data_IF_333868344499
#
_entry.id   IF_333868344499
#
_cell.length_a   1.000
_cell.length_b   1.000
_cell.length_c   1.000
_cell.angle_alpha   90.00
_cell.angle_beta   90.00
_cell.angle_gamma   90.00
#
_symmetry.space_group_name_H-M   'P 1'
#
loop_
_entity.id
_entity.type
_entity.pdbx_description
1 polymer ?
#
# COMPACT_ATOMS: atom_id res chain seq x y z
N UNK A 1 -2.58 23.15 -28.16
CA UNK A 1 -1.76 21.85 -27.61
C UNK A 1 -2.81 21.21 -27.40
N UNK A 2 -3.18 20.24 -27.42
CA UNK A 2 -4.42 19.48 -27.45
C UNK A 2 -3.62 17.57 -27.40
N UNK A 3 -4.09 17.18 -26.42
CA UNK A 3 -3.59 15.39 -26.18
C UNK A 3 -4.26 14.85 -27.12
N UNK A 4 -3.67 13.62 -27.44
CA UNK A 4 -4.42 12.85 -28.12
C UNK A 4 -4.59 11.98 -26.96
N UNK A 5 -6.37 11.78 -26.27
CA UNK A 5 -6.95 10.60 -25.92
C UNK A 5 -6.43 9.42 -26.53
N UNK A 6 -6.14 8.29 -25.34
CA UNK A 6 -5.71 7.05 -25.56
C UNK A 6 -7.14 6.49 -25.66
N UNK A 7 -7.93 6.62 -26.41
CA UNK A 7 -8.82 5.62 -26.74
C UNK A 7 -8.88 5.13 -27.87
N UNK A 8 -8.33 3.46 -28.29
CA UNK A 8 -8.09 2.53 -29.03
C UNK A 8 -8.88 1.41 -28.64
N UNK A 9 -10.36 1.15 -28.56
CA UNK A 9 -10.48 -0.37 -28.80
C UNK A 9 -10.02 -1.00 -30.19
N UNK A 10 -9.22 -1.85 -29.68
CA UNK A 10 -8.41 -3.21 -30.49
C UNK A 10 -9.71 -3.67 -31.72
N UNK A 11 -10.09 -3.44 -32.69
CA UNK A 11 -10.86 -3.66 -33.26
C UNK A 11 -10.52 -5.40 -33.90
N UNK A 12 -11.28 -6.14 -33.37
CA UNK A 12 -10.90 -7.31 -33.50
C UNK A 12 -10.28 -7.89 -34.94
N UNK A 13 -8.75 -7.95 -34.97
CA UNK A 13 -7.89 -8.56 -36.46
C UNK A 13 -8.54 -9.86 -36.02
N UNK A 14 -8.80 -10.64 -36.96
CA UNK A 14 -8.68 -11.79 -36.93
C UNK A 14 -7.81 -13.03 -36.07
N UNK A 15 -8.58 -13.18 -34.94
CA UNK A 15 -7.76 -14.13 -34.59
C UNK A 15 -8.35 -15.37 -35.51
N UNK A 16 -6.93 -16.00 -36.52
CA UNK A 16 -7.40 -16.96 -36.84
C UNK A 16 -7.96 -17.92 -36.31
N UNK A 17 -9.57 -18.20 -36.50
CA UNK A 17 -10.41 -19.77 -35.62
C UNK A 17 -9.67 -20.69 -36.12
N UNK A 18 -8.86 -21.37 -35.47
CA UNK A 18 -8.21 -22.83 -35.32
C UNK A 18 -9.62 -23.72 -35.48
N UNK A 19 -9.83 -23.67 -36.87
CA UNK A 19 -10.90 -24.76 -37.21
C UNK A 19 -10.96 -26.11 -37.02
N UNK A 20 -10.97 -26.14 -35.97
CA UNK A 20 -11.13 -28.14 -35.69
C UNK A 20 -12.55 -28.69 -36.43
N UNK A 21 -11.76 -29.19 -37.74
CA UNK A 21 -12.94 -29.85 -38.31
C UNK A 21 -12.81 -31.31 -37.70
N UNK A 22 -13.94 -31.32 -36.87
CA UNK A 22 -14.45 -32.72 -36.67
C UNK A 22 -14.45 -33.53 -37.63
N UNK A 23 -13.74 -34.55 -37.79
CA UNK A 23 -13.73 -35.42 -38.97
C UNK A 23 -15.01 -36.72 -38.79
N UNK A 24 -16.05 -36.60 -39.50
CA UNK A 24 -16.79 -37.87 -39.16
C UNK A 24 -16.30 -39.39 -39.54
N UNK A 25 -16.07 -40.39 -38.61
CA UNK A 25 -15.87 -41.73 -38.98
C UNK A 25 -16.96 -42.22 -38.36
N UNK A 26 -17.87 -43.14 -39.52
CA UNK A 26 -19.04 -43.62 -39.30
C UNK A 26 -18.06 -45.33 -38.42
N UNK A 27 -18.49 -45.50 -37.14
CA UNK A 27 -18.19 -47.08 -37.12
C UNK A 27 -18.90 -48.06 -37.99
N UNK A 28 -18.22 -49.60 -37.97
CA UNK A 28 -18.39 -50.25 -38.57
C UNK A 28 -19.99 -50.79 -38.63
N UNK A 29 -20.60 -50.53 -37.26
CA UNK A 29 -22.03 -50.90 -37.16
C UNK A 29 -22.85 -49.58 -37.51
N UNK A 30 -22.54 -48.19 -38.19
CA UNK A 30 -23.24 -47.02 -38.51
C UNK A 30 -23.51 -45.98 -37.44
N UNK A 31 -22.52 -46.21 -36.52
CA UNK A 31 -22.75 -45.29 -35.35
C UNK A 31 -21.82 -44.32 -35.20
N UNK A 32 -22.11 -42.70 -34.87
CA UNK A 32 -21.34 -41.34 -35.29
C UNK A 32 -20.54 -41.55 -34.08
N UNK A 33 -19.21 -41.37 -34.72
CA UNK A 33 -18.36 -41.88 -33.38
C UNK A 33 -17.84 -40.23 -33.05
N UNK A 34 -17.72 -39.50 -31.75
CA UNK A 34 -16.81 -38.28 -31.71
C UNK A 34 -15.06 -38.59 -31.62
N UNK A 35 -14.40 -38.17 -32.47
CA UNK A 35 -12.70 -37.87 -31.98
C UNK A 35 -12.71 -36.85 -31.83
N UNK A 36 -12.48 -36.62 -30.05
CA UNK A 36 -12.20 -35.40 -29.52
C UNK A 36 -10.41 -35.20 -30.42
N UNK A 37 -9.98 -34.46 -30.77
CA UNK A 37 -8.48 -33.96 -30.91
C UNK A 37 -7.38 -34.50 -29.46
N UNK A 38 -6.78 -34.98 -29.95
CA UNK A 38 -5.36 -34.88 -28.65
C UNK A 38 -5.21 -33.38 -28.08
N UNK A 39 -5.89 -33.34 -26.31
CA UNK A 39 -5.33 -32.74 -25.65
C UNK A 39 -3.59 -32.47 -25.89
N UNK A 40 -3.34 -31.56 -26.19
CA UNK A 40 -1.66 -30.72 -26.30
C UNK A 40 -1.58 -29.87 -25.80
N UNK A 41 -1.25 -30.44 -24.41
CA UNK A 41 -0.50 -29.34 -23.68
C UNK A 41 0.31 -27.84 -24.17
N UNK A 42 -0.89 -26.69 -24.28
CA UNK A 42 -0.15 -25.72 -25.02
C UNK A 42 0.39 -24.91 -23.87
N UNK A 43 1.91 -24.46 -24.45
CA UNK A 43 2.48 -23.53 -23.20
C UNK A 43 1.60 -22.43 -22.53
N UNK A 44 1.49 -21.74 -22.07
CA UNK A 44 1.02 -20.79 -21.64
C UNK A 44 1.50 -19.09 -21.90
N UNK A 45 1.00 -18.74 -22.48
CA UNK A 45 1.29 -17.28 -23.32
C UNK A 45 2.06 -16.57 -22.38
N UNK A 46 3.36 -16.36 -23.04
CA UNK A 46 4.41 -15.69 -22.18
C UNK A 46 4.51 -14.16 -23.04
N UNK A 47 4.03 -13.25 -22.01
CA UNK A 47 4.03 -12.20 -22.03
C UNK A 47 5.06 -11.36 -21.58
N UNK A 48 6.23 -10.46 -22.28
CA UNK A 48 7.03 -9.17 -22.02
C UNK A 48 6.34 -8.49 -21.37
N UNK A 49 5.70 -8.82 -19.90
CA UNK A 49 5.65 -7.62 -19.12
C UNK A 49 7.21 -7.26 -18.34
N UNK A 50 7.40 -6.61 -18.24
CA UNK A 50 8.57 -5.95 -17.31
C UNK A 50 8.31 -6.14 -15.89
N UNK A 51 8.90 -7.27 -15.44
CA UNK A 51 8.48 -7.14 -13.65
C UNK A 51 9.33 -6.41 -13.00
N UNK A 52 8.51 -5.40 -12.45
CA UNK A 52 9.69 -4.53 -11.65
C UNK A 52 10.21 -4.98 -10.66
N UNK A 53 11.66 -4.82 -11.18
CA UNK A 53 12.77 -4.59 -9.93
C UNK A 53 12.56 -4.84 -8.42
N UNK A 54 11.27 -3.65 -7.79
CA UNK A 54 11.24 -3.27 -6.85
C UNK A 54 9.89 -3.39 -6.49
N UNK A 55 8.66 -3.90 -5.96
CA UNK A 55 7.67 -3.70 -5.28
C UNK A 55 7.25 -1.77 -5.37
N UNK A 56 6.06 -1.92 -5.90
CA UNK A 56 5.38 -0.63 -6.06
C UNK A 56 4.57 -0.50 -4.59
N UNK A 57 5.06 0.26 -3.85
CA UNK A 57 4.34 1.10 -2.65
C UNK A 57 2.88 1.83 -3.04
N UNK A 58 1.99 1.73 -3.06
CA UNK A 58 0.72 2.19 -3.26
C UNK A 58 -0.19 2.32 -1.82
N UNK A 59 -0.94 3.04 -2.18
CA UNK A 59 -2.10 3.25 -0.93
C UNK A 59 -2.63 1.82 -0.11
N UNK A 60 -2.98 0.55 -1.54
CA UNK A 60 -3.17 -0.18 -1.09
C UNK A 60 -2.28 -1.14 0.07
N UNK A 61 -1.13 -0.54 -0.12
CA UNK A 61 -0.19 -1.34 0.88
C UNK A 61 -0.34 -0.71 2.28
N UNK A 62 -0.85 0.23 2.82
CA UNK A 62 -1.34 0.82 4.03
C UNK A 62 -2.61 0.77 3.98
N UNK A 63 -3.30 -0.49 3.87
CA UNK A 63 -4.94 -1.26 4.66
C UNK A 63 -4.60 -1.58 5.65
N UNK A 64 -6.03 -1.75 6.76
CA UNK A 64 -5.57 -1.98 7.79
C UNK A 64 -5.04 -3.44 7.82
N UNK A 65 -4.22 -3.83 9.09
CA UNK A 65 -3.66 -5.20 9.18
C UNK A 65 -4.23 -6.38 10.32
N UNK A 66 -5.57 -5.71 10.59
CA UNK A 66 -6.34 -6.56 12.02
C UNK A 66 -5.64 -8.19 11.31
N UNK A 67 -5.96 -9.13 12.01
CA UNK A 67 -5.75 -10.54 11.95
C UNK A 67 -6.72 -11.52 12.50
N UNK A 68 -7.83 -10.83 12.72
CA UNK A 68 -9.19 -11.57 13.25
C UNK A 68 -8.64 -12.36 14.87
N UNK A 69 -8.09 -12.08 15.29
CA UNK A 69 -7.79 -12.28 16.67
C UNK A 69 -8.63 -11.77 17.94
N UNK A 70 -8.52 -12.55 18.95
CA UNK A 70 -9.32 -12.16 20.29
C UNK A 70 -8.80 -11.68 21.26
N UNK A 71 -8.78 -10.78 22.47
CA UNK A 71 -7.89 -10.21 23.77
C UNK A 71 -9.42 -10.38 24.83
N UNK A 72 -9.09 -11.33 25.78
CA UNK A 72 -9.95 -10.86 27.15
C UNK A 72 -9.05 -10.13 27.63
N UNK A 73 -10.06 -8.55 28.56
CA UNK A 73 -9.90 -7.51 29.40
C UNK A 73 -10.46 -8.10 30.60
N UNK A 74 -10.26 -7.40 31.51
CA UNK A 74 -11.53 -7.95 32.63
C UNK A 74 -12.34 -6.97 32.17
N UNK A 75 -13.10 -6.51 31.66
CA UNK A 75 -14.34 -5.85 31.34
C UNK A 75 -15.25 -6.42 29.86
N UNK A 76 -14.26 -6.65 28.93
CA UNK A 76 -14.80 -7.72 27.57
C UNK A 76 -14.02 -8.73 27.14
N UNK A 77 -14.46 -8.97 25.93
CA UNK A 77 -13.38 -9.91 24.87
C UNK A 77 -13.57 -8.88 23.46
N UNK A 78 -12.37 -8.66 23.35
CA UNK A 78 -11.99 -7.66 22.14
C UNK A 78 -11.35 -8.30 21.15
N UNK A 79 -12.43 -8.06 20.48
CA UNK A 79 -12.15 -9.14 18.84
C UNK A 79 -11.24 -8.24 17.69
N UNK A 80 -10.42 -8.34 17.30
CA UNK A 80 -9.42 -7.62 16.03
C UNK A 80 -10.65 -7.94 15.04
N UNK A 81 -10.51 -7.30 13.77
CA UNK A 81 -10.81 -7.17 12.42
C UNK A 81 -10.09 -7.85 11.63
N UNK A 82 -10.76 -8.33 10.47
CA UNK A 82 -9.89 -8.93 9.28
C UNK A 82 -9.45 -7.65 8.35
N UNK A 83 -8.38 -7.43 8.66
CA UNK A 83 -7.91 -6.01 7.76
C UNK A 83 -8.29 -6.37 6.74
N UNK A 84 -7.62 -7.48 6.02
CA UNK A 84 -8.13 -7.56 4.49
C UNK A 84 -9.61 -6.91 3.72
N UNK A 85 -10.20 -8.08 4.56
CA UNK A 85 -11.72 -7.77 3.59
C UNK A 85 -12.03 -6.69 4.73
N UNK A 86 -12.27 -6.07 5.88
CA UNK A 86 -12.50 -4.36 6.04
C UNK A 86 -11.85 -3.59 5.25
N UNK A 87 -11.09 -3.44 4.79
CA UNK A 87 -10.38 -2.38 3.44
C UNK A 87 -11.38 -2.66 2.43
N UNK A 88 -11.41 -3.89 2.02
CA UNK A 88 -11.86 -3.90 0.85
C UNK A 88 -13.13 -3.90 1.05
N UNK A 89 -13.94 -3.64 1.71
CA UNK A 89 -15.76 -3.40 1.66
C UNK A 89 -15.77 -1.89 2.95
N UNK A 90 -14.55 -1.63 2.62
CA UNK A 90 -14.71 0.18 3.44
C UNK A 90 -14.11 1.02 2.47
N UNK A 91 -14.22 2.13 2.37
CA UNK A 91 -12.91 3.26 1.61
C UNK A 91 -12.20 3.51 3.13
N UNK A 92 -10.96 3.16 2.71
CA UNK A 92 -9.70 3.58 3.66
C UNK A 92 -9.08 4.38 2.96
N UNK A 93 -8.93 6.02 3.89
CA UNK A 93 -8.06 6.76 3.61
C UNK A 93 -6.77 7.11 3.79
N UNK A 94 -5.60 6.82 3.15
CA UNK A 94 -4.20 7.22 3.62
C UNK A 94 -3.48 8.52 2.93
N UNK A 95 -2.89 9.20 3.65
CA UNK A 95 -2.66 10.64 3.27
C UNK A 95 -1.47 10.37 2.12
N UNK A 96 -1.83 10.87 0.53
CA UNK A 96 -0.87 10.92 0.08
C UNK A 96 0.37 11.38 0.08
N UNK A 97 0.81 11.62 0.79
CA UNK A 97 2.25 12.24 1.26
C UNK A 97 3.11 11.09 1.98
N UNK A 98 2.36 10.28 2.73
CA UNK A 98 2.73 9.64 3.70
C UNK A 98 3.55 8.46 2.71
N UNK A 99 2.63 8.18 1.44
CA UNK A 99 2.66 7.02 0.44
C UNK A 99 4.54 7.52 -0.30
N UNK A 100 4.49 9.29 -0.65
CA UNK A 100 5.81 9.48 -1.15
C UNK A 100 6.76 9.37 -0.19
N UNK A 101 6.64 9.54 1.06
CA UNK A 101 7.77 9.77 2.40
C UNK A 101 8.45 8.36 1.95
N UNK A 102 7.35 7.33 1.78
CA UNK A 102 7.64 5.74 2.29
C UNK A 102 8.30 5.35 1.04
N UNK A 103 7.87 5.63 -0.64
CA UNK A 103 8.39 5.33 -1.34
C UNK A 103 10.16 5.96 -1.80
N UNK A 104 10.25 7.21 -1.02
CA UNK A 104 11.69 8.00 -0.92
C UNK A 104 12.81 6.92 -0.26
N UNK A 105 11.79 6.88 1.09
CA UNK A 105 12.75 6.03 2.02
C UNK A 105 12.90 4.85 1.69
N UNK A 106 12.16 3.78 0.47
CA UNK A 106 12.08 2.85 0.57
C UNK A 106 13.64 2.62 -0.78
N UNK A 107 13.67 3.32 -1.25
CA UNK A 107 15.03 3.61 -1.83
C UNK A 107 16.38 2.91 -1.22
N UNK A 108 16.59 3.69 -0.39
CA UNK A 108 17.38 3.74 0.17
C UNK A 108 17.63 2.83 1.26
N UNK A 109 16.58 2.42 1.98
CA UNK A 109 16.22 1.31 3.36
C UNK A 109 15.19 0.50 2.68
N UNK A 110 15.39 -0.66 2.34
CA UNK A 110 14.38 -1.36 2.36
C UNK A 110 13.04 -1.25 3.58
N UNK A 111 11.96 -1.16 3.48
CA UNK A 111 11.08 -0.44 4.48
C UNK A 111 9.80 -1.83 4.30
N UNK A 112 9.27 -2.23 5.29
CA UNK A 112 8.27 -3.11 5.70
C UNK A 112 7.04 -2.34 6.30
N UNK A 113 6.26 -1.65 5.73
CA UNK A 113 5.21 -1.11 6.47
C UNK A 113 4.77 -2.04 7.76
N UNK A 114 4.45 -1.73 8.76
CA UNK A 114 3.92 -2.24 10.06
C UNK A 114 2.67 -2.07 10.43
N UNK A 115 2.65 -1.34 10.54
CA UNK A 115 0.69 0.16 10.22
C UNK A 115 0.42 1.35 9.21
N UNK A 116 -0.44 0.91 8.60
CA UNK A 116 -1.17 2.26 8.07
C UNK A 116 -2.00 2.91 8.32
N UNK A 117 -3.39 2.95 7.84
CA UNK A 117 -4.56 3.51 8.22
C UNK A 117 -5.29 2.11 8.98
N UNK A 118 -5.96 2.47 10.16
CA UNK A 118 -6.01 1.66 11.47
C UNK A 118 -7.69 1.54 11.37
N UNK A 119 -8.20 0.67 11.41
CA UNK A 119 -9.89 1.21 11.75
C UNK A 119 -9.96 1.14 12.98
N UNK A 120 -10.99 1.71 13.80
CA UNK A 120 -11.51 1.74 15.27
C UNK A 120 -11.12 0.50 16.01
N UNK A 121 -11.87 -0.79 15.25
CA UNK A 121 -11.85 -2.01 15.82
C UNK A 121 -10.50 -2.52 16.20
N UNK A 122 -9.60 -2.32 15.28
CA UNK A 122 -8.40 -2.77 15.19
C UNK A 122 -7.47 -1.83 16.22
N UNK A 123 -7.82 -0.89 16.02
CA UNK A 123 -7.09 0.02 17.15
C UNK A 123 -7.17 0.05 18.14
N UNK A 124 -8.25 -0.29 18.80
CA UNK A 124 -8.49 -0.83 20.22
C UNK A 124 -8.10 -1.89 20.68
N UNK A 125 -8.32 -3.02 19.95
CA UNK A 125 -7.14 -4.41 19.91
C UNK A 125 -6.34 -3.79 20.25
N UNK A 126 -5.44 -3.44 19.25
CA UNK A 126 -3.97 -3.00 19.28
C UNK A 126 -3.46 -2.23 20.77
N UNK A 127 -3.99 -1.16 21.11
CA UNK A 127 -4.11 -0.69 22.44
C UNK A 127 -4.47 -1.32 23.64
N UNK A 128 -5.33 -2.24 23.53
CA UNK A 128 -5.88 -3.02 24.72
C UNK A 128 -4.50 -4.34 24.53
N UNK A 129 -4.00 -4.53 23.60
CA UNK A 129 -2.41 -5.53 23.27
C UNK A 129 -1.43 -4.80 23.93
N UNK A 130 -1.22 -3.54 24.31
CA UNK A 130 -0.32 -2.61 24.77
C UNK A 130 0.63 -2.23 23.73
N UNK A 131 -0.29 -1.87 22.50
CA UNK A 131 0.64 -1.34 21.36
C UNK A 131 0.36 0.23 21.48
N UNK A 132 1.17 1.02 21.32
CA UNK A 132 1.24 2.28 21.40
C UNK A 132 1.24 2.98 19.94
N UNK A 133 -0.05 3.21 19.53
CA UNK A 133 -0.05 4.06 17.97
C UNK A 133 -0.73 5.31 17.81
N UNK A 134 -0.24 6.35 17.27
CA UNK A 134 -1.32 7.43 17.45
C UNK A 134 -2.77 7.41 16.54
N UNK A 135 -3.38 8.08 17.22
CA UNK A 135 -4.47 8.05 17.14
C UNK A 135 -5.10 8.96 15.80
N UNK A 136 -3.87 8.92 14.74
CA UNK A 136 -3.56 9.80 13.66
C UNK A 136 -3.85 8.47 12.75
N UNK A 137 -3.68 7.46 12.97
CA UNK A 137 -3.97 6.32 11.68
C UNK A 137 -5.61 5.67 11.83
N UNK A 138 -6.10 6.14 12.54
CA UNK A 138 -7.70 6.16 12.43
C UNK A 138 -8.08 7.17 11.14
N UNK A 139 -7.56 7.63 11.03
CA UNK A 139 -7.95 9.09 9.99
C UNK A 139 -6.78 8.64 8.34
N UNK A 140 -6.08 7.90 8.63
CA UNK A 140 -4.73 7.65 7.40
C UNK A 140 -4.00 8.73 7.36
N UNK A 141 -3.66 9.51 8.51
CA UNK A 141 -2.70 10.47 8.97
C UNK A 141 -1.22 9.54 9.21
N UNK A 142 -1.10 8.99 9.47
CA UNK A 142 -0.22 8.47 10.26
C UNK A 142 0.45 6.72 9.65
N UNK A 143 1.99 6.26 9.67
CA UNK A 143 1.99 5.31 9.03
C UNK A 143 3.75 4.97 10.32
N UNK A 144 3.39 3.54 10.59
CA UNK A 144 4.64 2.92 10.80
C UNK A 144 5.20 2.21 9.86
N UNK A 145 6.32 2.48 10.20
CA UNK A 145 7.77 1.61 9.08
C UNK A 145 8.50 0.83 9.83
N UNK A 146 8.79 -0.51 9.33
CA UNK A 146 9.86 -1.23 10.05
C UNK A 146 11.54 -0.99 8.74
N UNK A 147 12.35 -1.22 9.57
CA UNK A 147 13.44 -1.48 8.39
C UNK A 147 14.64 -1.99 9.97
N UNK A 148 15.34 -3.33 8.77
CA UNK A 148 16.50 -3.70 9.69
C UNK A 148 17.82 -3.10 9.89
N UNK A 149 17.82 -1.72 8.72
CA UNK A 149 18.89 -1.14 8.44
C UNK A 149 18.91 0.37 9.27
N UNK A 150 20.56 0.11 9.75
CA UNK A 150 20.55 1.44 10.68
C UNK A 150 20.21 2.89 9.84
N UNK A 151 19.20 3.75 10.46
CA UNK A 151 19.06 4.87 10.00
C UNK A 151 19.65 6.03 10.70
N UNK A 152 20.74 6.80 9.57
CA UNK A 152 20.87 8.15 10.11
C UNK A 152 20.14 9.37 9.85
N UNK A 153 19.61 10.01 11.03
CA UNK A 153 18.58 10.93 10.89
C UNK A 153 19.05 12.20 10.60
N UNK A 154 20.15 12.16 9.85
CA UNK A 154 20.99 13.54 9.57
C UNK A 154 20.62 13.52 7.92
N UNK A 155 20.63 12.32 7.46
CA UNK A 155 20.60 11.79 6.09
C UNK A 155 19.32 11.40 5.30
N UNK A 156 18.17 11.91 6.46
CA UNK A 156 16.98 11.68 6.15
C UNK A 156 16.95 13.44 5.23
N UNK A 157 16.98 14.42 5.87
CA UNK A 157 16.69 15.71 5.30
C UNK A 157 16.87 15.58 3.31
N UNK A 158 18.12 14.91 3.37
CA UNK A 158 18.25 15.05 1.55
C UNK A 158 17.44 13.92 1.37
N UNK A 159 16.90 13.04 1.31
CA UNK A 159 15.66 11.98 1.08
C UNK A 159 14.75 12.84 0.70
N UNK A 160 14.05 13.38 1.60
CA UNK A 160 13.07 14.44 1.57
C UNK A 160 12.88 15.81 0.81
N UNK A 161 13.90 16.10 0.92
CA UNK A 161 14.08 17.26 0.19
C UNK A 161 13.66 17.54 -1.58
N UNK A 162 13.63 15.80 -2.07
CA UNK A 162 12.59 16.30 -3.52
C UNK A 162 10.94 16.56 -3.78
N UNK A 163 10.86 16.29 -2.05
CA UNK A 163 9.03 16.52 -1.67
C UNK A 163 8.10 17.90 -2.05
N UNK A 164 9.76 18.99 -2.13
CA UNK A 164 9.54 20.43 -2.44
C UNK A 164 9.67 20.82 -3.37
N UNK A 165 9.40 21.77 -3.99
CA UNK A 165 9.97 21.96 -5.25
C UNK A 165 10.34 23.43 -5.58
N UNK A 166 11.91 23.98 -5.68
CA UNK A 166 12.64 25.19 -5.36
C UNK A 166 11.72 27.10 -5.53
N UNK A 167 10.78 26.55 -6.62
CA UNK A 167 10.20 28.07 -6.75
C UNK A 167 8.85 28.13 -6.32
N UNK A 168 8.38 27.02 -5.71
CA UNK A 168 6.69 27.30 -4.55
C UNK A 168 6.94 27.40 -3.50
N UNK A 169 5.78 28.61 -3.40
CA UNK A 169 5.39 28.99 -2.32
C UNK A 169 4.77 28.23 -1.11
N UNK A 170 4.89 27.72 -0.17
CA UNK A 170 4.26 26.66 1.09
C UNK A 170 3.35 27.30 1.75
N UNK A 171 2.47 26.93 2.09
CA UNK A 171 1.74 27.57 3.74
C UNK A 171 2.07 27.57 4.41
N UNK A 172 3.36 27.01 4.52
CA UNK A 172 3.44 25.92 6.25
C UNK A 172 5.18 25.93 6.08
N UNK A 173 6.25 26.06 7.17
CA UNK A 173 7.33 25.86 6.73
C UNK A 173 8.15 24.54 6.35
N UNK A 174 8.48 24.52 5.45
CA UNK A 174 9.37 23.44 5.12
C UNK A 174 10.94 23.01 5.65
N UNK A 175 11.19 24.17 6.50
CA UNK A 175 12.26 23.53 7.01
C UNK A 175 12.42 22.70 8.01
N UNK A 176 13.40 21.57 7.43
CA UNK A 176 13.58 20.23 8.44
C UNK A 176 14.37 21.14 9.84
N UNK A 177 13.43 20.59 11.19
CA UNK A 177 14.81 20.86 12.44
C UNK A 177 14.13 19.04 12.58
N UNK A 178 15.91 18.76 12.89
CA UNK A 178 16.18 17.14 13.48
C UNK A 178 16.36 17.32 14.75
N UNK A 179 16.13 16.58 16.07
CA UNK A 179 16.53 16.00 16.98
C UNK A 179 17.10 14.92 17.47
N UNK A 180 17.06 13.88 18.73
CA UNK A 180 17.94 13.10 18.53
C UNK A 180 17.02 11.87 18.07
N UNK A 181 15.77 11.87 18.07
CA UNK A 181 15.08 11.05 17.97
C UNK A 181 14.21 11.30 16.60
N UNK A 182 13.94 12.77 16.19
CA UNK A 182 12.76 13.05 15.12
C UNK A 182 13.47 13.95 14.26
N UNK A 183 12.67 13.67 12.72
CA UNK A 183 12.50 14.55 11.81
C UNK A 183 12.17 14.99 11.04
N UNK A 184 11.22 16.31 10.94
CA UNK A 184 10.31 16.79 10.80
C UNK A 184 10.23 18.39 10.31
N UNK A 185 8.88 18.96 9.93
CA UNK A 185 8.57 19.86 9.88
C UNK A 185 7.19 20.64 10.60
N UNK A 186 6.82 21.22 9.62
CA UNK A 186 5.50 21.65 9.68
C UNK A 186 4.37 21.10 9.40
N UNK A 187 4.73 20.80 7.85
CA UNK A 187 3.51 19.25 7.22
C UNK A 187 4.12 18.20 7.88
N UNK A 188 5.06 17.55 8.79
CA UNK A 188 4.84 16.31 8.90
C UNK A 188 6.01 15.97 9.83
N UNK A 189 5.97 15.01 10.66
CA UNK A 189 6.90 14.67 11.32
C UNK A 189 7.61 12.90 11.81
N UNK A 190 8.59 12.40 11.42
CA UNK A 190 9.05 11.26 11.78
C UNK A 190 9.70 11.24 13.07
N UNK A 191 9.07 10.02 13.82
CA UNK A 191 9.85 9.32 15.19
C UNK A 191 10.90 8.18 14.84
N UNK A 192 12.35 7.75 14.86
CA UNK A 192 13.05 7.20 15.12
C UNK A 192 12.41 6.39 16.36
N UNK A 193 12.31 5.04 16.59
CA UNK A 193 11.92 4.72 17.45
C UNK A 193 12.94 2.79 17.61
N UNK A 194 14.49 3.17 17.81
CA UNK A 194 15.15 1.66 17.67
C UNK A 194 14.89 0.61 18.57
N UNK A 195 14.87 -0.63 18.25
CA UNK A 195 14.49 -2.02 18.71
C UNK A 195 15.80 -2.36 18.36
N UNK A 196 15.71 -3.68 19.37
CA UNK A 196 16.71 -4.73 19.35
C UNK A 196 16.72 -5.37 17.52
N UNK A 197 16.01 -5.84 17.03
CA UNK A 197 15.94 -6.46 15.90
C UNK A 197 16.13 -5.53 15.05
N UNK A 198 15.53 -4.29 15.06
CA UNK A 198 15.54 -2.75 13.80
C UNK A 198 15.44 -1.51 14.30
N UNK A 199 14.96 -0.66 13.21
CA UNK A 199 14.13 0.39 13.35
C UNK A 199 12.83 0.50 13.25
N UNK A 200 12.30 1.23 13.86
CA UNK A 200 10.88 1.66 13.53
C UNK A 200 11.10 2.90 13.33
N UNK A 201 9.96 3.27 12.29
CA UNK A 201 9.78 4.93 11.76
C UNK A 201 8.52 5.02 12.03
N UNK A 202 8.01 6.06 13.04
CA UNK A 202 6.60 6.59 13.01
C UNK A 202 6.48 7.89 11.98
N UNK A 203 6.05 8.00 11.40
CA UNK A 203 5.22 8.98 10.28
C UNK A 203 4.10 8.99 10.83
N UNK A 204 4.28 10.80 10.84
CA UNK A 204 2.90 11.58 11.75
C UNK A 204 2.77 13.07 10.64
N UNK A 205 1.38 13.21 9.92
CA UNK A 205 0.91 14.24 9.01
C UNK A 205 0.73 15.16 10.02
N UNK A 206 1.55 16.82 10.01
CA UNK A 206 0.70 17.61 10.84
C UNK A 206 -0.36 18.67 9.99
N UNK A 207 -0.01 18.37 8.93
CA UNK A 207 -0.63 19.94 8.03
C UNK A 207 -0.53 19.11 6.65
N UNK A 208 -2.09 19.31 6.00
CA UNK A 208 -2.55 19.08 4.86
C UNK A 208 -2.27 19.80 3.71
N UNK A 209 -1.44 20.12 2.91
CA UNK A 209 -0.81 21.06 1.87
C UNK A 209 -1.85 20.87 0.81
N UNK A 210 -3.23 19.76 0.34
CA UNK A 210 -3.72 19.78 -0.24
C UNK A 210 -4.96 20.37 -0.22
N UNK A 211 -5.84 20.38 1.37
CA UNK A 211 -6.71 21.38 2.06
C UNK A 211 -6.48 22.48 2.60
N UNK A 212 -4.64 22.77 2.61
CA UNK A 212 -4.20 23.53 2.86
C UNK A 212 -4.53 24.21 4.93
N UNK A 213 -5.09 22.75 5.94
CA UNK A 213 -5.50 22.93 7.05
C UNK A 213 -4.50 22.24 7.65
N UNK A 214 -4.11 22.46 9.20
CA UNK A 214 -3.58 21.36 10.16
C UNK A 214 -4.78 20.27 10.10
N UNK A 215 -3.37 19.07 10.38
CA UNK A 215 -4.41 17.93 10.21
C UNK A 215 -4.97 17.43 12.12
N UNK A 216 -6.40 18.13 11.73
CA UNK A 216 -7.32 17.38 13.35
C UNK A 216 -6.08 16.17 14.16
N UNK A 217 -6.21 16.36 15.41
CA UNK A 217 -6.28 14.90 16.09
C UNK A 217 -7.52 14.51 16.10
N UNK A 218 -7.77 13.30 15.76
CA UNK A 218 -9.34 12.47 16.17
C UNK A 218 -9.52 12.51 17.72
N UNK A 219 -10.21 12.33 18.60
CA UNK A 219 -10.78 12.44 19.63
C UNK A 219 -9.91 10.79 20.10
N UNK A 220 -9.38 11.20 21.36
CA UNK A 220 -9.22 9.20 21.77
C UNK A 220 -10.25 9.02 22.23
N UNK A 221 -10.23 7.82 21.87
CA UNK A 221 -11.72 6.57 21.85
C UNK A 221 -11.82 6.31 23.60
#
# INVERSE_FOLDING_TARGET
MLFPLVCACSKATETAHRHIRARRITSQHGHSVIIYPEIQDSPLPQYPWPTPQQSVITAYSFHCRGSLSAKETEQETLYDCDGLHHSLCKKFSIHPRIIDITRLLHKEYPLSIVEGFCCYKHFRFLTASGESLSTKHLSGNAALLFTEKAIRLETLRSIFSPLYKKQSIYPCSIDFTTTQTTIGNEEFRITLIPKDTGNYLSIEMLYDLETLRPIEVPPSP
#
